data_IF_772308367433
#
_entry.id   IF_772308367433
#
_cell.length_a   1.000
_cell.length_b   1.000
_cell.length_c   1.000
_cell.angle_alpha   90.00
_cell.angle_beta   90.00
_cell.angle_gamma   90.00
#
_symmetry.space_group_name_H-M   'P 1'
#
loop_
_entity.id
_entity.type
_entity.pdbx_description
1 polymer ?
#
# COMPACT_ATOMS: atom_id res chain seq x y z
N UNK A 1 -9.49 51.75 10.60
CA UNK A 1 -9.93 50.14 11.05
C UNK A 1 -9.55 49.33 11.69
N UNK A 2 -10.59 48.99 12.55
CA UNK A 2 -10.22 48.76 13.61
C UNK A 2 -9.29 47.09 14.02
N UNK A 3 -7.93 47.16 14.57
CA UNK A 3 -7.24 46.39 14.45
C UNK A 3 -7.84 45.00 15.47
N UNK A 4 -9.00 44.89 15.99
CA UNK A 4 -9.30 44.06 17.04
C UNK A 4 -9.95 43.44 15.46
N UNK A 5 -11.03 43.85 14.68
CA UNK A 5 -11.38 43.05 13.74
C UNK A 5 -11.08 42.45 12.66
N UNK A 6 -9.90 43.21 12.21
CA UNK A 6 -8.50 42.58 11.81
C UNK A 6 -7.89 41.24 12.50
N UNK A 7 -7.88 41.27 13.31
CA UNK A 7 -7.52 40.15 13.94
C UNK A 7 -8.31 38.74 14.57
N UNK A 8 -9.96 39.53 14.70
CA UNK A 8 -10.83 38.80 14.81
C UNK A 8 -11.45 37.58 13.43
N UNK A 9 -10.98 38.52 12.12
CA UNK A 9 -11.07 38.29 10.94
C UNK A 9 -10.33 36.96 10.33
N UNK A 10 -9.30 37.56 10.86
CA UNK A 10 -7.84 36.23 10.59
C UNK A 10 -7.76 35.14 11.60
N UNK A 11 -8.37 35.22 12.37
CA UNK A 11 -8.91 33.99 13.40
C UNK A 11 -9.52 33.15 13.02
N UNK A 12 -11.14 33.81 12.49
CA UNK A 12 -12.20 33.34 12.46
C UNK A 12 -11.73 32.75 10.46
N UNK A 13 -11.11 33.26 9.68
CA UNK A 13 -10.36 32.74 8.49
C UNK A 13 -9.57 31.30 8.62
N UNK A 14 -8.84 31.11 9.51
CA UNK A 14 -7.74 30.78 9.64
C UNK A 14 -8.48 29.17 10.39
N UNK A 15 -9.61 29.63 11.06
CA UNK A 15 -10.23 28.13 12.04
C UNK A 15 -11.11 27.73 10.42
N UNK A 16 -11.89 28.30 9.68
CA UNK A 16 -12.50 27.68 8.63
C UNK A 16 -11.40 26.92 7.61
N UNK A 17 -10.33 27.30 7.47
CA UNK A 17 -9.57 27.12 6.38
C UNK A 17 -8.69 25.86 6.70
N UNK A 18 -8.49 25.50 8.80
CA UNK A 18 -8.20 24.62 8.98
C UNK A 18 -9.39 23.30 9.02
N UNK A 19 -10.47 23.68 9.46
CA UNK A 19 -11.43 22.97 9.21
C UNK A 19 -11.90 22.23 8.11
N UNK A 20 -11.81 22.77 7.13
CA UNK A 20 -11.91 22.55 5.39
C UNK A 20 -10.76 21.42 5.13
N UNK A 21 -9.29 22.08 5.94
CA UNK A 21 -8.14 20.92 5.19
C UNK A 21 -8.41 19.75 6.52
N UNK A 22 -8.79 19.70 7.71
CA UNK A 22 -9.69 18.26 8.39
C UNK A 22 -10.34 17.42 7.86
N UNK A 23 -11.51 18.41 7.73
CA UNK A 23 -12.48 17.75 6.92
C UNK A 23 -12.73 16.64 5.68
N UNK A 24 -11.68 17.62 4.80
CA UNK A 24 -10.84 16.64 3.67
C UNK A 24 -10.44 15.47 4.10
N UNK A 25 -8.69 15.81 4.67
CA UNK A 25 -8.19 14.95 5.19
C UNK A 25 -8.55 13.72 5.69
N UNK A 26 -9.71 13.85 6.58
CA UNK A 26 -10.93 12.76 7.23
C UNK A 26 -11.63 12.16 6.44
N UNK A 27 -12.16 13.04 5.30
CA UNK A 27 -13.39 12.42 4.82
C UNK A 27 -12.88 11.91 3.57
N UNK A 28 -12.37 11.22 3.05
CA UNK A 28 -11.49 10.99 1.74
C UNK A 28 -12.39 9.86 1.12
N UNK A 29 -13.94 10.46 0.45
CA UNK A 29 -14.52 8.98 0.14
C UNK A 29 -13.50 7.54 -0.66
N UNK A 30 -13.89 6.50 -0.01
CA UNK A 30 -13.85 5.08 -0.58
C UNK A 30 -14.26 5.55 -2.36
N UNK A 31 -12.84 4.66 -2.72
CA UNK A 31 -13.05 4.70 -4.24
C UNK A 31 -13.23 3.30 -4.70
N UNK A 32 -13.91 2.84 -4.74
CA UNK A 32 -14.17 1.30 -5.52
C UNK A 32 -13.41 0.67 -6.47
N UNK A 33 -12.28 -0.02 -6.12
CA UNK A 33 -11.60 -0.60 -7.23
C UNK A 33 -9.98 0.08 -7.67
N UNK A 34 -9.78 0.90 -6.43
CA UNK A 34 -8.82 2.12 -6.97
C UNK A 34 -7.54 0.95 -6.63
N UNK A 35 -7.70 -0.04 -5.78
CA UNK A 35 -6.58 -1.28 -5.68
C UNK A 35 -6.28 -1.86 -6.90
N UNK A 36 -6.97 -2.13 -8.04
CA UNK A 36 -6.83 -3.09 -9.01
C UNK A 36 -6.36 -1.89 -9.93
N UNK A 37 -6.22 -0.45 -10.23
CA UNK A 37 -6.26 0.59 -11.18
C UNK A 37 -4.15 0.50 -10.37
N UNK A 38 -3.95 0.23 -9.23
CA UNK A 38 -2.79 0.24 -9.00
C UNK A 38 -1.68 -1.00 -8.75
N UNK A 39 -2.45 -1.98 -10.01
CA UNK A 39 -2.13 -3.42 -9.99
C UNK A 39 -1.54 -3.49 -11.65
N UNK A 40 -0.37 -3.45 -12.44
CA UNK A 40 -0.55 -3.54 -13.64
C UNK A 40 -1.03 -4.55 -14.59
N UNK A 41 -1.63 -4.04 -15.85
CA UNK A 41 -1.69 -5.04 -16.72
C UNK A 41 -1.27 -6.45 -17.29
N UNK A 42 0.34 -6.82 -16.55
CA UNK A 42 0.70 -7.33 -17.04
C UNK A 42 0.52 -8.88 -15.60
N UNK A 43 0.29 -8.69 -15.06
CA UNK A 43 0.01 -9.59 -13.52
C UNK A 43 -0.73 -10.34 -14.31
N UNK A 44 -0.30 -11.90 -14.15
CA UNK A 44 -0.72 -13.30 -14.45
C UNK A 44 -1.72 -13.72 -14.24
N UNK A 45 -2.28 -13.10 -12.99
CA UNK A 45 -3.72 -13.49 -11.27
C UNK A 45 -3.23 -12.14 -10.86
N UNK A 46 -5.05 -12.21 -10.39
CA UNK A 46 -4.91 -10.79 -9.36
C UNK A 46 -6.47 -11.39 -8.78
N UNK A 47 -6.40 -11.42 -7.30
CA UNK A 47 -7.67 -11.94 -6.32
C UNK A 47 -7.43 -10.55 -5.50
N UNK A 48 -9.00 -10.23 -5.87
CA UNK A 48 -9.73 -8.78 -5.09
C UNK A 48 -10.49 -9.45 -3.88
N UNK A 49 -10.10 -9.00 -2.77
CA UNK A 49 -11.04 -9.37 -1.42
C UNK A 49 -11.47 -8.42 -1.35
N UNK A 50 -12.49 -8.41 -0.84
CA UNK A 50 -13.34 -6.77 0.54
C UNK A 50 -12.44 -6.47 1.33
N UNK A 51 -11.74 -7.92 2.16
CA UNK A 51 -11.04 -7.67 3.33
C UNK A 51 -10.19 -8.96 3.67
N UNK A 52 -9.43 -8.07 4.83
CA UNK A 52 -8.02 -8.91 4.91
C UNK A 52 -8.14 -10.48 5.71
N UNK A 53 -9.88 -10.53 6.10
CA UNK A 53 -10.42 -12.18 6.38
C UNK A 53 -10.94 -13.26 5.31
N UNK A 54 -11.33 -12.74 4.00
CA UNK A 54 -11.85 -13.19 2.87
C UNK A 54 -10.04 -13.43 2.50
N UNK A 55 -9.26 -12.57 2.20
CA UNK A 55 -7.74 -12.46 1.72
C UNK A 55 -6.97 -14.06 2.40
N UNK A 56 -7.55 -14.28 3.69
CA UNK A 56 -6.67 -15.17 4.33
C UNK A 56 -7.74 -16.90 4.17
N UNK A 57 -8.40 -16.48 4.22
CA UNK A 57 -9.57 -17.70 3.19
C UNK A 57 -9.10 -17.96 1.91
N UNK A 58 -8.42 -17.18 1.47
CA UNK A 58 -8.24 -17.03 -0.07
C UNK A 58 -7.27 -18.45 -0.54
N UNK A 59 -7.50 -19.62 -1.63
CA UNK A 59 -6.31 -19.84 -2.22
C UNK A 59 -5.13 -19.07 -2.57
N UNK A 60 -5.03 -17.93 -2.58
CA UNK A 60 -4.09 -17.13 -2.88
C UNK A 60 -3.26 -17.03 -1.72
N UNK A 61 -3.60 -16.94 -0.26
CA UNK A 61 -2.53 -17.49 1.17
C UNK A 61 -2.12 -18.48 1.01
N UNK A 62 -2.34 -19.90 0.61
CA UNK A 62 -1.52 -20.65 0.44
C UNK A 62 -0.24 -20.39 -0.28
N UNK A 63 -0.45 -19.63 -1.61
CA UNK A 63 0.60 -19.42 -2.96
C UNK A 63 1.74 -18.28 -1.88
N UNK A 64 1.25 -17.10 -1.09
CA UNK A 64 1.85 -16.25 -0.45
C UNK A 64 2.68 -16.58 0.40
N UNK A 65 2.24 -17.54 1.44
CA UNK A 65 2.47 -18.41 2.41
C UNK A 65 3.97 -19.35 1.80
N UNK A 66 4.14 -20.08 1.02
CA UNK A 66 4.92 -20.27 -0.25
C UNK A 66 6.04 -19.49 -0.64
N UNK A 67 5.86 -18.22 -0.56
CA UNK A 67 6.26 -16.73 -1.33
C UNK A 67 7.13 -16.23 -0.30
N UNK A 68 6.49 -16.26 1.06
CA UNK A 68 7.08 -15.97 2.10
C UNK A 68 7.99 -16.65 2.48
N UNK A 69 7.99 -18.23 2.87
CA UNK A 69 8.91 -18.95 2.88
C UNK A 69 8.90 -20.12 3.93
N UNK A 70 9.25 -20.93 4.49
CA UNK A 70 9.13 -22.37 5.64
C UNK A 70 9.16 -20.83 6.86
N UNK A 71 8.22 -21.14 7.76
CA UNK A 71 8.02 -20.45 8.57
C UNK A 71 7.14 -19.41 9.10
N UNK A 72 6.95 -18.22 8.25
CA UNK A 72 6.05 -17.24 8.12
C UNK A 72 4.80 -17.44 7.33
N UNK A 73 3.72 -17.66 8.33
CA UNK A 73 1.91 -17.58 7.50
C UNK A 73 1.59 -16.10 7.77
N UNK A 74 0.96 -15.82 6.43
CA UNK A 74 0.17 -14.88 6.88
C UNK A 74 -0.70 -14.46 7.96
N UNK A 75 -0.59 -15.74 8.43
CA UNK A 75 -1.76 -15.41 9.20
C UNK A 75 -1.67 -15.42 10.66
N UNK A 76 -0.11 -16.51 11.06
CA UNK A 76 0.49 -15.82 12.42
C UNK A 76 0.94 -14.46 12.43
N UNK A 77 1.48 -13.65 11.22
CA UNK A 77 1.73 -12.38 10.94
C UNK A 77 0.75 -11.60 11.55
N UNK A 78 -0.25 -11.86 10.66
CA UNK A 78 -1.43 -10.60 10.99
C UNK A 78 -2.09 -10.75 12.57
N UNK A 79 -2.12 -12.25 13.36
CA UNK A 79 -2.68 -11.85 14.66
C UNK A 79 -1.48 -11.83 15.59
N UNK A 80 -0.23 -11.86 15.16
CA UNK A 80 0.80 -11.65 16.58
C UNK A 80 0.97 -9.91 16.42
N UNK A 81 0.89 -9.21 15.62
CA UNK A 81 0.96 -7.75 14.81
C UNK A 81 -0.64 -7.11 15.43
N UNK A 82 -1.52 -7.23 15.24
CA UNK A 82 -2.89 -7.02 15.35
C UNK A 82 -3.50 -6.07 14.18
N UNK A 83 -2.54 -6.28 12.89
CA UNK A 83 -2.79 -6.26 11.41
C UNK A 83 -4.13 -5.99 10.87
N UNK A 84 -4.65 -6.95 11.51
CA UNK A 84 -6.33 -7.37 10.99
C UNK A 84 -6.70 -5.90 11.92
N UNK A 85 -6.76 -5.36 12.47
CA UNK A 85 -7.35 -4.21 12.63
C UNK A 85 -7.15 -2.61 12.04
N UNK A 86 -5.77 -3.10 10.93
CA UNK A 86 -5.60 -1.98 10.51
C UNK A 86 -5.82 -2.36 8.60
N UNK A 87 -6.14 -3.58 8.38
CA UNK A 87 -6.17 -3.54 6.98
C UNK A 87 -7.83 -4.28 7.06
N UNK A 88 -8.30 -4.79 8.04
CA UNK A 88 -9.65 -5.48 7.97
C UNK A 88 -10.81 -4.64 7.03
N UNK A 89 -11.02 -3.14 7.25
CA UNK A 89 -12.10 -2.41 6.25
C UNK A 89 -11.85 -2.16 4.96
N UNK A 90 -10.76 -2.41 4.41
CA UNK A 90 -10.42 -2.33 3.05
C UNK A 90 -10.57 -3.35 2.26
N UNK A 91 -10.58 -2.39 0.88
CA UNK A 91 -10.36 -3.68 -0.45
C UNK A 91 -8.72 -4.32 -0.70
N UNK A 92 -8.72 -5.06 -0.83
CA UNK A 92 -7.12 -5.96 -1.02
C UNK A 92 -7.16 -6.56 -2.45
N UNK A 93 -5.89 -5.83 -3.08
CA UNK A 93 -5.78 -6.48 -5.21
C UNK A 93 -4.58 -7.30 -4.31
N UNK A 94 -4.43 -8.82 -4.39
CA UNK A 94 -2.83 -8.96 -4.90
C UNK A 94 -2.61 -10.09 -6.28
N UNK A 95 -1.40 -9.55 -6.36
CA UNK A 95 -1.17 -10.31 -8.10
C UNK A 95 0.10 -10.91 -8.09
N UNK A 96 0.34 -11.73 -9.02
CA UNK A 96 1.40 -11.91 -9.56
C UNK A 96 2.10 -11.89 -10.33
N UNK A 97 3.22 -10.79 -10.62
CA UNK A 97 3.23 -9.88 -11.63
C UNK A 97 4.93 -10.77 -11.88
N UNK A 98 5.29 -10.40 -13.24
CA UNK A 98 6.40 -11.06 -13.81
C UNK A 98 7.33 -10.28 -14.34
N UNK A 99 8.41 -9.44 -13.14
CA UNK A 99 8.74 -8.03 -13.92
C UNK A 99 10.02 -8.14 -14.10
N UNK A 100 10.62 -9.47 -13.86
CA UNK A 100 11.77 -9.39 -15.00
C UNK A 100 12.79 -10.23 -15.06
N UNK A 101 12.32 -11.86 -14.82
CA UNK A 101 13.08 -12.94 -15.73
C UNK A 101 12.07 -13.93 -16.38
N UNK A 102 11.12 -13.39 -17.21
CA UNK A 102 10.94 -14.36 -18.53
C UNK A 102 9.60 -15.53 -18.23
N UNK A 103 9.42 -14.97 -16.51
CA UNK A 103 8.09 -15.78 -15.12
C UNK A 103 9.24 -16.94 -14.49
N UNK A 104 10.03 -16.91 -14.47
CA UNK A 104 11.36 -17.69 -13.63
C UNK A 104 11.22 -17.27 -12.09
N UNK A 105 11.22 -16.09 -11.97
CA UNK A 105 10.95 -15.39 -10.41
C UNK A 105 9.75 -15.20 -10.31
N UNK A 106 8.88 -15.67 -9.46
CA UNK A 106 7.35 -15.21 -9.13
C UNK A 106 7.68 -13.80 -8.32
N UNK A 107 6.86 -12.59 -8.69
CA UNK A 107 6.97 -11.54 -7.81
C UNK A 107 5.77 -10.77 -7.38
N UNK A 108 5.53 -10.73 -6.70
CA UNK A 108 4.46 -10.72 -5.63
C UNK A 108 3.74 -9.16 -5.48
N UNK A 109 2.72 -8.69 -6.12
CA UNK A 109 2.06 -7.52 -5.62
C UNK A 109 1.02 -7.22 -4.89
N UNK A 110 0.66 -6.42 -4.17
CA UNK A 110 -0.82 -6.74 -3.03
C UNK A 110 -0.76 -4.80 -2.92
N UNK A 111 -2.02 -4.68 -3.20
CA UNK A 111 -2.44 -2.93 -3.08
C UNK A 111 -3.89 -3.43 -1.98
N UNK A 112 -3.37 -2.30 -0.99
CA UNK A 112 -4.62 -2.34 0.05
C UNK A 112 -5.27 -0.87 0.24
N UNK A 113 -6.39 -0.81 -0.02
CA UNK A 113 -6.85 0.70 0.79
C UNK A 113 -6.49 0.94 2.03
N UNK A 114 -6.47 2.45 2.48
CA UNK A 114 -5.86 2.37 3.51
C UNK A 114 -6.32 3.71 3.74
N UNK A 115 -6.92 5.26 2.37
CA UNK A 115 -7.86 6.09 2.73
C UNK A 115 -7.69 7.03 3.68
N UNK A 116 -8.27 7.58 4.18
CA UNK A 116 -7.78 9.04 5.04
C UNK A 116 -6.43 8.16 6.57
N UNK A 117 -6.08 6.75 6.40
CA UNK A 117 -5.27 6.49 7.41
C UNK A 117 -3.43 6.86 6.81
N UNK A 118 -3.82 6.97 5.68
CA UNK A 118 -2.34 7.23 4.92
C UNK A 118 -1.20 8.03 5.72
N UNK A 119 -1.91 8.65 5.75
CA UNK A 119 -0.83 10.43 5.94
C UNK A 119 -0.21 9.66 8.07
N UNK A 120 -1.10 9.38 8.52
CA UNK A 120 -0.87 9.16 10.00
C UNK A 120 -0.05 7.37 9.68
N UNK A 121 -0.11 6.82 8.84
CA UNK A 121 0.82 5.50 8.89
C UNK A 121 2.02 6.20 8.05
N UNK A 122 2.24 6.80 7.15
CA UNK A 122 3.32 8.00 6.78
C UNK A 122 4.39 8.42 7.95
N UNK A 123 3.27 8.99 8.07
CA UNK A 123 3.79 9.73 9.64
C UNK A 123 4.81 8.57 10.56
N UNK A 124 3.76 7.53 10.94
CA UNK A 124 4.07 6.61 11.97
C UNK A 124 5.68 5.88 11.18
N UNK A 125 5.67 5.61 10.13
CA UNK A 125 6.94 4.89 9.25
C UNK A 125 7.99 5.64 9.27
N UNK A 126 7.68 6.48 9.29
CA UNK A 126 9.07 7.86 9.14
C UNK A 126 9.50 8.48 10.49
N UNK A 127 8.81 8.13 11.51
CA UNK A 127 9.27 8.35 13.01
C UNK A 127 9.61 6.87 13.36
N UNK A 128 9.53 5.44 12.70
CA UNK A 128 9.66 4.33 13.71
C UNK A 128 11.37 4.07 13.34
N UNK A 129 11.81 3.36 14.40
CA UNK A 129 13.21 3.01 14.41
C UNK A 129 13.23 1.67 14.60
N UNK A 130 12.79 0.88 13.49
CA UNK A 130 13.08 -0.33 13.30
C UNK A 130 14.25 -0.54 12.72
N UNK A 131 14.99 -1.56 13.00
CA UNK A 131 16.48 -2.26 12.16
C UNK A 131 16.42 -2.96 11.06
N UNK A 132 15.06 -3.74 11.32
CA UNK A 132 14.62 -4.34 10.53
C UNK A 132 13.90 -3.62 9.00
N UNK A 133 13.95 -2.17 9.01
CA UNK A 133 12.92 -1.55 7.87
C UNK A 133 13.58 -0.37 7.41
N UNK A 134 14.17 -0.21 6.54
CA UNK A 134 14.53 1.04 5.71
C UNK A 134 13.87 1.72 4.52
N UNK A 135 14.45 3.41 4.81
CA UNK A 135 13.33 3.84 4.00
C UNK A 135 14.79 3.99 3.19
N UNK A 136 14.40 3.68 1.48
CA UNK A 136 15.02 3.40 0.31
C UNK A 136 15.70 4.76 -0.38
N UNK A 137 14.26 5.80 -0.05
CA UNK A 137 13.93 6.71 -0.39
C UNK A 137 12.78 7.55 -1.15
N UNK A 138 12.39 7.92 -2.24
CA UNK A 138 11.62 8.67 -2.61
C UNK A 138 11.19 8.18 -4.34
N UNK A 139 10.19 7.81 -4.85
CA UNK A 139 10.16 7.73 -6.03
C UNK A 139 8.58 8.58 -6.43
N UNK A 140 9.16 9.86 -7.10
CA UNK A 140 8.36 11.08 -7.27
C UNK A 140 8.18 11.19 -6.24
N UNK A 141 7.17 11.50 -5.17
CA UNK A 141 6.33 11.89 -4.12
C UNK A 141 6.63 10.97 -3.42
N UNK A 142 6.33 9.81 -3.56
CA UNK A 142 5.71 8.78 -2.53
C UNK A 142 7.58 7.85 -1.88
N UNK A 143 7.11 8.08 -0.13
CA UNK A 143 8.28 7.09 0.07
C UNK A 143 8.43 6.05 0.15
N UNK A 144 9.69 5.36 -0.08
CA UNK A 144 9.65 3.86 -0.73
C UNK A 144 10.01 3.28 0.91
N UNK A 145 9.70 2.29 1.68
CA UNK A 145 10.79 1.66 2.50
C UNK A 145 10.82 -0.13 2.14
N UNK A 146 11.82 -0.52 2.59
CA UNK A 146 12.53 -2.24 2.82
C UNK A 146 12.43 -2.37 3.97
N UNK A 147 11.28 -3.74 3.35
CA UNK A 147 11.49 -4.28 5.56
C UNK A 147 12.23 -6.08 4.63
N UNK A 148 13.10 -6.03 5.70
CA UNK A 148 14.15 -7.38 5.46
C UNK A 148 14.00 -7.86 6.63
N UNK A 149 13.09 -8.96 7.08
CA UNK A 149 13.01 -9.65 8.48
C UNK A 149 13.89 -10.72 7.74
N UNK A 150 14.86 -10.99 9.46
CA UNK A 150 15.75 -12.36 9.36
C UNK A 150 14.92 -13.93 8.80
N UNK A 151 13.74 -13.63 8.25
CA UNK A 151 13.00 -14.97 8.46
C UNK A 151 12.58 -14.84 6.75
N UNK A 152 12.95 -14.08 5.55
CA UNK A 152 12.05 -14.08 4.61
C UNK A 152 12.80 -15.14 3.70
N UNK A 153 11.97 -15.86 2.98
CA UNK A 153 12.45 -16.73 1.59
C UNK A 153 14.22 -15.85 0.98
N UNK A 154 15.42 -16.56 1.06
CA UNK A 154 16.63 -16.03 0.91
C UNK A 154 16.67 -15.33 -0.44
N UNK A 155 16.80 -14.29 -0.24
CA UNK A 155 17.34 -13.26 -1.68
C UNK A 155 15.66 -12.62 -2.16
N UNK A 156 14.35 -12.89 -1.62
CA UNK A 156 13.68 -11.88 -1.70
C UNK A 156 13.91 -10.81 -0.40
N UNK A 157 13.03 -9.48 -0.94
CA UNK A 157 13.08 -8.22 -0.49
C UNK A 157 11.49 -7.88 -0.52
N UNK A 158 10.89 -7.20 0.88
CA UNK A 158 9.71 -6.93 1.03
C UNK A 158 9.81 -5.40 0.78
N UNK A 159 9.41 -4.98 -0.23
CA UNK A 159 9.32 -3.30 -0.43
C UNK A 159 7.72 -3.01 -0.11
N UNK A 160 7.56 -1.84 0.05
CA UNK A 160 6.23 -1.05 0.50
C UNK A 160 6.55 0.44 0.13
N UNK A 161 5.05 1.27 -0.25
CA UNK A 161 5.22 2.16 -0.46
C UNK A 161 3.36 2.69 0.40
N UNK A 162 2.98 4.07 0.82
CA UNK A 162 2.32 4.60 0.94
C UNK A 162 1.75 5.83 -0.33
N UNK A 163 0.95 5.85 -0.62
CA UNK A 163 0.23 6.87 -2.08
C UNK A 163 -0.64 7.38 -0.97
N UNK A 164 -1.34 8.32 -1.57
CA UNK A 164 -2.60 8.99 -0.54
C UNK A 164 -3.18 8.23 0.13
N UNK A 165 -3.98 6.96 -0.53
CA UNK A 165 -5.31 6.59 -0.26
C UNK A 165 -4.81 5.12 -0.24
N UNK A 166 -3.60 4.72 -0.64
CA UNK A 166 -3.38 2.76 -0.88
C UNK A 166 -2.03 3.12 -0.22
N UNK A 167 -1.75 1.77 0.23
CA UNK A 167 -0.74 0.67 0.58
C UNK A 167 -0.29 -0.24 -0.20
N UNK A 168 1.01 -0.17 -1.17
CA UNK A 168 1.39 -0.79 -2.20
C UNK A 168 2.60 -1.51 -1.34
N UNK A 169 2.74 -2.83 -2.06
CA UNK A 169 3.76 -4.21 -1.13
C UNK A 169 3.99 -4.66 -2.64
N UNK A 170 5.24 -4.52 -2.85
CA UNK A 170 5.68 -5.73 -3.28
C UNK A 170 6.60 -6.77 -2.42
N UNK A 171 6.86 -8.20 -3.06
CA UNK A 171 7.61 -9.18 -2.63
C UNK A 171 8.73 -9.44 -3.74
N UNK A 172 9.46 -9.18 -4.04
CA UNK A 172 10.79 -9.61 -5.10
C UNK A 172 12.13 -9.59 -4.52
N UNK A 173 12.58 -10.61 -5.73
CA UNK A 173 13.91 -10.45 -5.42
C UNK A 173 14.97 -9.37 -5.94
N UNK A 174 14.34 -8.22 -6.43
CA UNK A 174 14.60 -7.06 -6.77
C UNK A 174 13.77 -5.45 -5.85
N UNK A 175 14.59 -5.23 -5.29
CA UNK A 175 13.58 -3.66 -4.62
C UNK A 175 13.20 -2.86 -5.77
N UNK A 176 13.74 -2.91 -6.57
CA UNK A 176 12.76 -1.69 -7.35
C UNK A 176 11.73 -2.33 -8.48
N UNK A 177 10.83 -3.57 -8.05
CA UNK A 177 9.78 -3.57 -8.96
C UNK A 177 8.96 -2.80 -8.12
N UNK A 178 9.01 -2.43 -6.98
CA UNK A 178 7.57 -1.54 -6.82
C UNK A 178 7.51 -0.39 -7.23
N UNK A 179 8.68 0.09 -8.13
CA UNK A 179 8.70 1.31 -8.78
C UNK A 179 7.59 1.23 -10.23
N UNK A 180 7.42 -0.34 -10.50
CA UNK A 180 6.40 -0.40 -11.74
C UNK A 180 4.92 -0.37 -11.19
N UNK A 181 4.68 -0.80 -9.82
CA UNK A 181 3.37 -0.26 -8.96
C UNK A 181 2.99 1.53 -8.71
N UNK A 182 4.32 2.09 -8.51
CA UNK A 182 4.31 3.15 -8.59
C UNK A 182 3.48 3.89 -9.79
N UNK A 183 4.00 3.73 -10.98
CA UNK A 183 4.28 4.00 -12.19
C UNK A 183 2.77 3.91 -12.50
N UNK A 184 2.74 2.51 -12.43
CA UNK A 184 0.98 2.59 -12.40
C UNK A 184 -0.02 2.81 -12.01
N UNK A 185 -0.16 3.45 -10.93
CA UNK A 185 -0.57 3.90 -10.19
C UNK A 185 -0.74 5.52 -10.27
N UNK A 186 0.40 6.35 -10.49
CA UNK A 186 0.42 7.51 -11.33
C UNK A 186 0.03 7.47 -12.98
N UNK A 187 -0.50 6.70 -13.22
CA UNK A 187 -0.81 6.12 -14.86
C UNK A 187 0.06 6.24 -15.78
N UNK A 188 1.72 6.52 -15.52
CA UNK A 188 2.46 5.92 -16.01
C UNK A 188 2.69 4.88 -16.93
N UNK A 189 1.96 3.49 -16.74
CA UNK A 189 2.34 2.36 -17.13
C UNK A 189 0.57 1.84 -17.13
N UNK A 190 0.24 0.85 -18.25
CA UNK A 190 -1.11 0.56 -18.07
C UNK A 190 -1.05 -0.76 -17.09
N UNK A 191 -2.42 0.00 -16.42
CA UNK A 191 -3.29 -0.66 -15.31
C UNK A 191 -3.98 -1.84 -15.57
N UNK A 192 -4.37 -2.69 -14.53
CA UNK A 192 -5.38 -3.90 -15.00
C UNK A 192 -6.63 -3.33 -14.85
N UNK A 193 -7.54 -3.32 -16.26
CA UNK A 193 -8.31 -2.81 -16.34
C UNK A 193 -9.94 -3.90 -16.17
N UNK A 194 -10.75 -4.34 -15.37
CA UNK A 194 -11.70 -5.11 -15.46
C UNK A 194 -12.34 -4.85 -16.42
N UNK A 195 -12.14 -5.80 -17.57
CA UNK A 195 -12.63 -6.17 -19.15
C UNK A 195 -11.39 -6.74 -19.73
N UNK A 196 -10.41 -7.36 -19.10
CA UNK A 196 -9.73 -8.42 -20.70
C UNK A 196 -9.66 -9.43 -19.16
N UNK A 197 -10.74 -10.42 -19.49
CA UNK A 197 -10.55 -11.75 -19.39
C UNK A 197 -10.13 -12.49 -20.82
N UNK A 198 -9.10 -13.14 -20.59
CA UNK A 198 -8.57 -14.21 -21.43
C UNK A 198 -9.70 -15.01 -22.16
#
# INVERSE_FOLDING_TARGET
MNRKLQFALTIGLGAVFAAAIFGYSFCQPFKPNAVLEAIPARATFVFKANDLGELLQSPVCGQLDKALGAGNTLKELTDANGWIKLAAASEIAVADIPFRNAGRSKSWAAASWVGWRSPWLRWKLEHTRNENLELLGKHAVWPIWQYSPPNIARGKSLTFALTDNLLLACLSESPADILHLLDTYDQRAPAHTQGQQP
#
